data_IF_563951035563
#
_entry.id   IF_563951035563
#
_cell.length_a   1.000
_cell.length_b   1.000
_cell.length_c   1.000
_cell.angle_alpha   90.00
_cell.angle_beta   90.00
_cell.angle_gamma   90.00
#
_symmetry.space_group_name_H-M   'P 1'
#
loop_
_entity.id
_entity.type
_entity.pdbx_description
1 polymer ?
#
# COMPACT_ATOMS: atom_id res chain seq x y z
N UNK A 1 24.01 -10.69 50.75
CA UNK A 1 24.21 -10.13 49.12
C UNK A 1 23.78 -11.69 48.44
N UNK A 2 23.02 -11.44 47.85
CA UNK A 2 22.18 -12.59 46.93
C UNK A 2 22.71 -12.75 45.39
N UNK A 3 23.26 -13.51 44.99
CA UNK A 3 24.25 -13.67 43.56
C UNK A 3 23.09 -13.92 42.70
N UNK A 4 22.28 -13.00 41.94
CA UNK A 4 21.71 -13.63 40.96
C UNK A 4 21.91 -14.47 39.94
N UNK A 5 21.95 -15.48 40.37
CA UNK A 5 22.23 -16.36 39.37
C UNK A 5 21.81 -15.84 37.44
N UNK A 6 22.23 -15.19 36.70
CA UNK A 6 21.89 -14.98 35.28
C UNK A 6 21.24 -15.85 34.28
N UNK A 7 20.66 -16.57 35.05
CA UNK A 7 19.92 -17.97 34.14
C UNK A 7 19.87 -17.24 33.07
N UNK A 8 21.11 -17.79 31.84
CA UNK A 8 21.15 -17.57 30.50
C UNK A 8 19.64 -18.66 29.86
N UNK A 9 18.85 -17.64 29.19
CA UNK A 9 17.58 -18.35 28.70
C UNK A 9 18.47 -18.77 27.79
N UNK A 10 18.16 -19.97 27.15
CA UNK A 10 18.69 -20.26 26.47
C UNK A 10 17.47 -20.11 25.50
N UNK A 11 18.10 -19.68 24.00
CA UNK A 11 17.40 -18.64 22.60
C UNK A 11 16.80 -20.21 22.22
N UNK A 12 15.86 -19.65 21.73
CA UNK A 12 15.11 -21.05 20.85
C UNK A 12 15.38 -20.84 19.51
N UNK A 13 16.16 -21.67 19.14
CA UNK A 13 16.57 -22.45 17.86
C UNK A 13 15.20 -23.47 17.25
N UNK A 14 14.04 -22.37 16.16
CA UNK A 14 13.48 -23.66 15.48
C UNK A 14 13.97 -24.49 14.56
N UNK A 15 13.37 -25.77 14.33
CA UNK A 15 13.64 -26.94 13.81
C UNK A 15 13.72 -26.17 12.11
N UNK A 16 14.71 -27.27 11.32
CA UNK A 16 14.85 -26.50 10.16
C UNK A 16 13.75 -26.93 9.24
N UNK A 17 13.25 -25.76 8.40
CA UNK A 17 11.64 -25.54 7.51
C UNK A 17 11.54 -25.82 6.60
N UNK A 18 11.13 -26.42 5.53
CA UNK A 18 11.22 -26.43 4.29
C UNK A 18 10.10 -25.25 3.76
N UNK A 19 9.41 -24.59 4.75
CA UNK A 19 8.58 -23.56 4.02
C UNK A 19 8.98 -22.19 3.40
N UNK A 20 10.34 -22.22 3.51
CA UNK A 20 10.96 -20.65 2.43
C UNK A 20 11.05 -21.35 1.37
N UNK A 21 11.38 -22.58 1.07
CA UNK A 21 11.76 -23.35 -0.46
C UNK A 21 10.41 -23.36 -0.87
N UNK A 22 9.05 -23.92 -0.28
CA UNK A 22 7.83 -24.09 -0.72
C UNK A 22 7.61 -22.76 -1.40
N UNK A 23 7.55 -21.82 -0.05
CA UNK A 23 7.00 -20.14 -0.57
C UNK A 23 7.85 -19.37 -1.64
N UNK A 24 9.20 -20.11 -1.84
CA UNK A 24 10.10 -19.43 -2.97
C UNK A 24 9.65 -19.91 -4.23
N UNK A 25 9.00 -21.47 -4.44
CA UNK A 25 8.54 -22.16 -5.56
C UNK A 25 7.00 -21.82 -6.02
N UNK A 26 6.33 -20.91 -5.06
CA UNK A 26 5.04 -20.08 -4.87
C UNK A 26 4.83 -18.82 -5.59
N UNK A 27 5.79 -18.25 -5.35
CA UNK A 27 6.11 -16.94 -5.80
C UNK A 27 6.49 -16.74 -6.52
N UNK A 28 7.19 -17.87 -7.59
CA UNK A 28 8.18 -17.74 -8.76
C UNK A 28 6.61 -17.91 -9.67
N UNK A 29 5.88 -19.10 -9.32
CA UNK A 29 4.69 -19.33 -9.91
C UNK A 29 3.56 -18.01 -10.22
N UNK A 30 3.74 -17.11 -9.19
CA UNK A 30 3.03 -15.95 -9.30
C UNK A 30 4.02 -14.95 -10.23
N UNK A 31 5.18 -14.97 -10.22
CA UNK A 31 5.92 -13.91 -11.20
C UNK A 31 5.70 -14.32 -12.35
N UNK A 32 5.94 -16.07 -12.98
CA UNK A 32 5.60 -16.38 -14.55
C UNK A 32 4.38 -16.18 -14.27
N UNK A 33 3.30 -16.54 -13.79
CA UNK A 33 1.81 -16.72 -14.08
C UNK A 33 1.61 -14.54 -14.41
N UNK A 34 1.87 -14.08 -13.58
CA UNK A 34 1.72 -12.93 -13.86
C UNK A 34 2.45 -12.07 -15.45
N UNK A 35 3.81 -12.77 -15.35
CA UNK A 35 4.19 -12.53 -16.37
C UNK A 35 3.44 -13.05 -18.13
N UNK A 36 3.70 -14.35 -18.00
CA UNK A 36 1.79 -14.95 -18.71
C UNK A 36 0.80 -14.07 -18.83
N UNK A 37 0.23 -13.37 -17.96
CA UNK A 37 -0.98 -12.92 -17.77
C UNK A 37 -0.81 -11.38 -18.63
N UNK A 38 -0.01 -11.16 -18.59
CA UNK A 38 0.53 -9.69 -18.95
C UNK A 38 0.49 -9.59 -20.85
N UNK A 39 1.51 -10.87 -21.22
CA UNK A 39 1.67 -11.43 -22.63
C UNK A 39 0.38 -11.87 -23.29
N UNK A 40 -0.82 -12.31 -22.56
CA UNK A 40 -1.75 -12.58 -23.30
C UNK A 40 -2.02 -14.17 -23.00
N UNK A 41 -1.04 -14.96 -22.53
CA UNK A 41 -0.34 -16.40 -22.41
C UNK A 41 -1.38 -17.01 -21.72
N UNK A 42 -2.54 -16.40 -20.70
CA UNK A 42 -3.53 -17.30 -19.84
C UNK A 42 -2.73 -16.59 -18.84
N UNK A 43 -4.32 -17.04 -17.38
CA UNK A 43 -4.29 -16.52 -15.98
C UNK A 43 -4.33 -17.64 -15.31
N UNK A 44 -4.10 -18.87 -15.46
CA UNK A 44 -3.89 -19.88 -14.71
C UNK A 44 -2.54 -20.44 -13.91
N UNK A 45 -1.74 -20.05 -14.62
CA UNK A 45 -0.55 -20.23 -13.72
C UNK A 45 -0.64 -19.21 -12.28
N UNK A 46 -0.87 -18.26 -12.71
CA UNK A 46 -1.43 -16.60 -11.94
C UNK A 46 -1.78 -17.32 -10.65
N UNK A 47 -3.10 -17.95 -11.23
CA UNK A 47 -4.01 -18.65 -9.89
C UNK A 47 -3.41 -19.68 -8.91
N UNK A 48 -3.06 -20.81 -9.55
CA UNK A 48 -2.34 -21.37 -9.18
C UNK A 48 -1.04 -20.96 -8.24
N UNK A 49 -0.44 -19.80 -8.81
CA UNK A 49 0.73 -19.35 -7.50
C UNK A 49 0.43 -18.68 -6.74
N UNK A 50 -1.14 -18.34 -6.48
CA UNK A 50 -1.86 -17.05 -5.85
C UNK A 50 -2.48 -18.11 -4.50
N UNK A 51 -3.16 -19.25 -4.63
CA UNK A 51 -3.83 -20.41 -4.73
C UNK A 51 -2.21 -20.95 -3.16
N UNK A 52 -1.18 -21.17 -4.49
CA UNK A 52 -0.11 -22.04 -3.27
C UNK A 52 0.51 -21.16 -2.32
N UNK A 53 0.62 -19.35 -2.37
CA UNK A 53 1.39 -18.28 -1.43
C UNK A 53 0.51 -18.83 -0.31
N UNK A 54 -1.25 -18.43 -0.86
CA UNK A 54 -2.06 -18.34 0.15
C UNK A 54 -1.78 -19.44 1.32
N UNK A 55 -2.03 -20.73 0.46
CA UNK A 55 -1.66 -22.16 1.54
C UNK A 55 -0.10 -22.04 2.04
N UNK A 56 0.50 -21.71 1.39
CA UNK A 56 1.80 -21.47 2.60
C UNK A 56 1.65 -20.80 3.53
N UNK A 57 1.20 -19.34 3.42
CA UNK A 57 1.27 -17.98 4.43
C UNK A 57 0.15 -19.05 5.85
N UNK A 58 -0.87 -19.66 5.11
CA UNK A 58 -1.94 -20.07 6.34
C UNK A 58 -1.27 -21.59 7.31
N UNK A 59 -0.72 -22.18 6.16
CA UNK A 59 0.51 -23.66 7.18
C UNK A 59 1.56 -22.93 8.02
N UNK A 60 2.52 -21.83 7.72
CA UNK A 60 3.36 -20.80 8.35
C UNK A 60 2.24 -20.37 9.45
N UNK A 61 1.97 -19.87 9.25
CA UNK A 61 0.80 -18.99 10.44
C UNK A 61 0.38 -19.89 11.43
N UNK A 62 0.03 -21.07 11.13
CA UNK A 62 -0.39 -22.92 11.88
C UNK A 62 1.09 -22.42 12.73
N UNK A 63 1.67 -22.91 12.23
CA UNK A 63 3.19 -22.85 13.15
C UNK A 63 3.32 -22.19 13.88
N UNK A 64 3.89 -20.74 13.58
CA UNK A 64 3.95 -19.86 14.64
C UNK A 64 3.20 -19.94 15.71
N UNK A 65 1.55 -19.90 15.76
CA UNK A 65 0.34 -20.22 16.39
C UNK A 65 0.61 -21.35 17.54
N UNK A 66 1.59 -22.51 16.85
CA UNK A 66 1.54 -23.31 17.77
C UNK A 66 2.63 -23.50 18.66
N UNK A 67 3.60 -23.19 17.97
CA UNK A 67 4.84 -22.65 18.97
C UNK A 67 4.58 -21.49 19.91
N UNK A 68 4.05 -20.32 20.03
CA UNK A 68 3.65 -19.26 20.94
C UNK A 68 2.53 -20.36 21.82
N UNK A 69 1.82 -20.86 21.69
CA UNK A 69 1.11 -21.53 22.64
C UNK A 69 1.69 -22.57 23.46
N UNK A 70 2.64 -23.01 23.05
CA UNK A 70 3.58 -24.17 23.43
C UNK A 70 4.51 -23.33 24.58
N UNK A 71 4.58 -21.52 24.28
CA UNK A 71 5.26 -21.16 25.62
C UNK A 71 6.70 -21.03 25.02
N UNK A 72 7.23 -20.96 23.98
CA UNK A 72 8.39 -20.93 23.37
C UNK A 72 8.68 -19.55 23.11
N UNK A 73 8.06 -18.47 23.32
CA UNK A 73 8.35 -17.31 23.21
C UNK A 73 9.38 -16.83 24.13
N UNK A 74 10.81 -16.36 24.05
CA UNK A 74 11.26 -15.57 24.93
C UNK A 74 11.64 -13.97 24.97
N UNK A 75 12.16 -13.62 25.78
CA UNK A 75 11.95 -11.76 25.58
C UNK A 75 12.84 -11.90 24.76
N UNK A 76 14.05 -12.30 23.98
CA UNK A 76 15.09 -12.35 23.51
C UNK A 76 14.66 -12.31 21.59
N UNK A 77 13.46 -13.73 21.64
CA UNK A 77 12.55 -13.38 20.80
C UNK A 77 11.67 -12.46 19.85
N UNK A 78 11.07 -12.02 21.01
CA UNK A 78 10.11 -10.60 20.49
C UNK A 78 11.11 -9.48 20.67
N UNK A 79 12.33 -9.30 21.44
CA UNK A 79 12.91 -8.55 20.28
C UNK A 79 13.60 -8.34 19.04
N UNK A 80 13.70 -10.22 18.51
CA UNK A 80 13.57 -10.24 17.49
C UNK A 80 12.92 -9.78 16.75
N UNK A 81 10.98 -10.18 16.49
CA UNK A 81 9.97 -9.88 15.81
C UNK A 81 9.69 -8.16 16.27
N UNK A 82 10.52 -7.50 16.84
CA UNK A 82 10.01 -5.75 16.85
C UNK A 82 11.04 -5.64 15.92
N UNK A 83 12.38 -5.82 15.59
CA UNK A 83 13.04 -5.54 14.55
C UNK A 83 12.73 -6.00 13.44
N UNK A 84 12.57 -7.45 13.21
CA UNK A 84 11.71 -7.82 11.95
C UNK A 84 11.04 -6.98 11.05
N UNK A 85 9.64 -6.49 11.95
CA UNK A 85 8.64 -5.63 12.04
C UNK A 85 9.44 -4.76 11.34
N UNK A 86 9.71 -3.79 11.84
CA UNK A 86 10.48 -2.85 11.88
C UNK A 86 11.30 -2.60 10.33
N UNK A 87 12.32 -2.97 10.09
CA UNK A 87 12.86 -4.21 8.30
C UNK A 87 12.05 -4.17 7.23
N UNK A 88 10.29 -5.09 8.17
CA UNK A 88 9.82 -5.07 7.01
C UNK A 88 9.02 -3.89 6.43
N UNK A 89 8.56 -3.03 7.61
CA UNK A 89 8.12 -1.79 7.46
C UNK A 89 8.87 -0.61 6.61
N UNK A 90 10.36 -0.94 6.97
CA UNK A 90 11.50 -0.16 6.19
C UNK A 90 11.41 -0.37 4.73
N UNK A 91 11.27 -1.76 4.12
CA UNK A 91 11.48 -2.29 3.45
C UNK A 91 9.79 -1.87 2.18
N UNK A 92 8.90 -1.98 3.06
CA UNK A 92 7.20 -1.08 2.36
C UNK A 92 7.51 0.46 2.31
N UNK A 93 8.26 1.28 3.27
CA UNK A 93 8.47 2.36 3.27
C UNK A 93 9.44 2.41 1.74
N UNK A 94 10.60 2.02 1.48
CA UNK A 94 10.93 2.18 0.19
C UNK A 94 10.75 1.51 -1.16
N UNK A 95 9.78 0.79 -0.89
CA UNK A 95 8.86 0.24 -1.90
C UNK A 95 7.94 1.67 -2.86
N UNK A 96 7.46 2.24 -1.66
CA UNK A 96 6.32 3.52 -2.41
C UNK A 96 7.40 4.35 -2.40
N UNK A 97 8.72 4.58 -1.97
CA UNK A 97 9.80 5.63 -1.62
C UNK A 97 10.00 5.59 -3.68
N UNK A 98 10.04 4.18 -3.99
CA UNK A 98 10.50 4.36 -5.41
C UNK A 98 9.36 4.73 -6.69
N UNK A 99 8.20 4.23 -6.07
CA UNK A 99 7.35 4.69 -7.06
C UNK A 99 6.75 6.72 -6.98
N UNK A 100 7.12 6.98 -5.43
CA UNK A 100 7.30 8.35 -5.43
C UNK A 100 8.73 8.75 -6.29
N UNK A 101 9.86 8.24 -6.14
CA UNK A 101 11.07 8.80 -7.08
C UNK A 101 10.41 8.77 -8.34
N UNK A 102 10.23 7.73 -9.07
CA UNK A 102 9.84 7.92 -10.34
C UNK A 102 8.83 8.73 -10.76
N UNK A 103 8.00 8.75 -9.70
CA UNK A 103 6.82 9.66 -10.28
C UNK A 103 7.71 11.54 -10.65
N UNK A 104 7.94 11.72 -9.75
CA UNK A 104 9.03 13.40 -9.06
C UNK A 104 9.95 13.44 -10.23
N UNK A 105 10.86 11.98 -10.51
CA UNK A 105 11.58 12.43 -11.68
C UNK A 105 11.11 12.41 -13.11
N UNK A 106 9.68 11.60 -13.61
CA UNK A 106 9.11 11.80 -14.71
C UNK A 106 8.43 13.28 -14.71
N UNK A 107 8.07 14.21 -13.57
CA UNK A 107 8.10 15.07 -13.71
C UNK A 107 8.45 16.36 -13.60
N UNK A 108 9.25 16.43 -13.06
CA UNK A 108 10.69 17.60 -12.63
C UNK A 108 11.73 17.34 -13.95
N UNK A 109 11.75 16.39 -13.98
CA UNK A 109 12.95 16.08 -15.05
C UNK A 109 12.71 15.95 -16.63
N UNK A 110 12.02 14.33 -16.33
CA UNK A 110 11.86 13.87 -17.57
C UNK A 110 10.64 14.51 -18.65
N UNK A 111 9.73 15.08 -18.25
CA UNK A 111 9.13 15.80 -18.97
C UNK A 111 9.43 16.99 -19.75
N UNK A 112 9.96 17.96 -18.61
CA UNK A 112 10.46 19.39 -18.97
C UNK A 112 11.62 18.96 -19.93
N UNK A 113 12.63 17.89 -19.88
CA UNK A 113 13.57 17.84 -20.85
C UNK A 113 13.13 17.45 -22.21
N UNK A 114 12.20 16.58 -22.49
CA UNK A 114 11.08 16.35 -23.45
C UNK A 114 10.79 17.64 -24.19
N UNK A 115 10.37 18.56 -23.61
CA UNK A 115 9.54 19.33 -24.19
C UNK A 115 10.86 20.70 -24.75
N UNK A 116 12.26 20.40 -24.19
CA UNK A 116 13.15 21.05 -24.50
C UNK A 116 13.58 22.06 -23.60
N UNK A 117 13.39 21.91 -22.11
CA UNK A 117 13.40 22.87 -20.75
C UNK A 117 14.97 22.52 -20.21
N UNK A 118 15.95 21.24 -20.71
CA UNK A 118 16.96 20.93 -20.22
C UNK A 118 18.07 21.30 -20.01
N UNK A 119 18.92 21.27 -18.82
CA UNK A 119 20.01 22.60 -19.22
C UNK A 119 21.06 21.41 -20.18
N UNK A 120 21.18 20.54 -20.62
CA UNK A 120 21.93 20.14 -21.94
C UNK A 120 21.39 19.95 -23.51
N UNK A 121 20.03 20.02 -23.28
CA UNK A 121 19.67 20.42 -24.68
C UNK A 121 18.46 21.30 -24.51
N UNK A 122 19.14 22.95 -24.80
CA UNK A 122 17.80 23.67 -24.66
C UNK A 122 17.55 23.56 -26.49
N UNK A 123 16.58 23.39 -26.75
CA UNK A 123 15.72 23.55 -28.06
C UNK A 123 16.01 22.14 -28.91
N UNK A 124 17.48 21.24 -28.67
CA UNK A 124 17.65 20.36 -30.03
C UNK A 124 16.16 19.10 -30.02
N UNK A 125 16.51 18.39 -28.77
CA UNK A 125 15.21 17.71 -28.46
C UNK A 125 14.03 17.91 -29.15
N UNK A 126 13.45 18.88 -28.39
CA UNK A 126 12.37 18.95 -28.64
C UNK A 126 11.72 19.59 -30.11
N UNK A 127 12.45 20.42 -30.61
CA UNK A 127 12.20 21.32 -32.14
C UNK A 127 12.68 20.15 -33.20
N UNK A 128 13.49 19.15 -32.56
CA UNK A 128 13.67 18.20 -34.06
C UNK A 128 13.33 17.19 -33.81
N UNK A 129 12.55 16.59 -32.65
CA UNK A 129 11.56 14.88 -32.38
C UNK A 129 10.66 15.46 -32.42
N UNK A 130 10.28 16.38 -31.50
CA UNK A 130 8.56 16.17 -30.79
C UNK A 130 8.31 18.10 -30.75
N UNK A 131 8.26 18.84 -32.03
CA UNK A 131 7.70 20.25 -31.84
C UNK A 131 6.47 20.72 -31.27
N UNK A 132 5.83 20.08 -31.75
CA UNK A 132 4.46 20.04 -30.83
C UNK A 132 4.05 19.10 -29.32
N UNK A 133 5.20 19.30 -29.19
CA UNK A 133 5.10 18.39 -27.32
C UNK A 133 5.33 19.65 -26.37
N UNK A 134 4.38 20.11 -25.69
CA UNK A 134 3.75 20.60 -24.63
C UNK A 134 4.52 19.91 -23.37
N UNK A 135 5.68 20.36 -22.62
CA UNK A 135 5.85 20.09 -21.25
C UNK A 135 4.92 20.33 -20.08
N UNK A 136 3.44 19.73 -20.12
CA UNK A 136 2.23 20.06 -18.99
C UNK A 136 2.50 18.92 -18.19
N UNK A 137 1.70 19.54 -17.01
CA UNK A 137 1.30 18.17 -15.95
C UNK A 137 0.33 18.42 -15.33
N UNK A 138 -0.56 17.38 -15.80
CA UNK A 138 -0.48 16.27 -16.29
C UNK A 138 -0.31 16.28 -17.89
N UNK A 139 0.49 15.26 -18.52
CA UNK A 139 0.52 15.31 -19.81
C UNK A 139 -0.20 14.44 -20.54
N UNK A 140 -0.97 15.58 -21.03
CA UNK A 140 -2.48 15.02 -21.83
C UNK A 140 -1.95 14.34 -22.85
N UNK A 141 -0.75 14.80 -23.55
CA UNK A 141 -0.48 14.38 -25.35
C UNK A 141 0.65 13.94 -24.89
N UNK A 142 1.66 12.48 -25.40
CA UNK A 142 2.27 11.98 -25.90
C UNK A 142 3.06 12.56 -26.81
N UNK A 143 4.88 12.32 -26.73
CA UNK A 143 5.62 13.29 -27.85
C UNK A 143 5.38 12.58 -28.74
N UNK A 144 4.76 11.16 -28.89
CA UNK A 144 5.11 9.97 -30.16
C UNK A 144 3.67 10.45 -30.85
N UNK A 145 2.83 11.74 -31.05
CA UNK A 145 1.56 11.70 -31.33
C UNK A 145 1.22 11.10 -32.77
N UNK A 146 2.47 10.97 -33.98
CA UNK A 146 3.17 10.96 -35.38
C UNK A 146 2.67 9.40 -35.73
N UNK A 147 3.23 8.59 -34.65
CA UNK A 147 3.38 7.04 -34.37
C UNK A 147 2.15 6.79 -33.95
N UNK A 148 1.22 7.11 -33.18
CA UNK A 148 0.33 6.77 -32.03
C UNK A 148 -1.10 7.04 -32.30
N UNK A 149 -1.10 8.37 -33.07
CA UNK A 149 -2.67 8.71 -33.77
C UNK A 149 -3.81 9.28 -33.06
N UNK A 150 -4.56 8.97 -32.51
CA UNK A 150 -5.56 9.12 -32.10
C UNK A 150 -5.35 8.67 -30.53
N UNK A 151 -4.82 7.50 -30.53
CA UNK A 151 -4.15 6.95 -29.27
C UNK A 151 -3.19 7.86 -28.12
N UNK A 152 -2.62 8.54 -29.44
CA UNK A 152 -1.81 9.54 -28.72
C UNK A 152 -2.57 10.82 -27.49
N UNK A 153 -3.69 10.48 -27.58
CA UNK A 153 -4.44 11.71 -26.81
C UNK A 153 -4.97 11.21 -25.60
N UNK A 154 -4.60 11.30 -23.99
CA UNK A 154 -4.81 11.02 -23.13
C UNK A 154 -6.49 11.39 -22.89
N UNK A 155 -7.86 11.03 -22.36
CA UNK A 155 -9.08 11.53 -22.30
C UNK A 155 -8.59 11.34 -20.53
N UNK A 156 -8.95 12.94 -20.11
CA UNK A 156 -10.07 12.90 -18.96
C UNK A 156 -9.13 13.08 -17.81
N UNK A 157 -7.77 12.82 -17.54
CA UNK A 157 -7.01 12.97 -16.12
C UNK A 157 -7.72 14.88 -15.56
N UNK A 158 -8.06 15.88 -16.59
CA UNK A 158 -8.06 17.05 -15.82
C UNK A 158 -9.23 17.21 -14.92
N UNK A 159 -10.45 16.63 -15.25
CA UNK A 159 -12.06 16.94 -14.90
C UNK A 159 -11.68 16.25 -13.48
N UNK A 160 -10.84 15.24 -13.33
CA UNK A 160 -10.94 14.47 -11.65
C UNK A 160 -9.77 15.23 -10.59
N UNK A 161 -9.02 15.87 -11.41
CA UNK A 161 -7.88 16.49 -10.43
C UNK A 161 -7.86 17.98 -9.85
N UNK A 162 -9.35 18.39 -10.36
CA UNK A 162 -9.36 19.93 -9.72
C UNK A 162 -9.42 19.87 -8.23
N UNK A 163 -9.33 20.55 -7.29
CA UNK A 163 -9.90 20.86 -6.16
C UNK A 163 -11.30 21.11 -5.99
N UNK A 164 -11.81 20.64 -5.72
CA UNK A 164 -13.84 21.14 -5.53
C UNK A 164 -13.88 21.97 -4.90
N UNK A 165 -14.84 23.00 -5.56
CA UNK A 165 -15.37 24.20 -4.55
C UNK A 165 -15.37 23.81 -3.45
N UNK A 166 -15.49 24.44 -1.95
CA UNK A 166 -15.74 24.07 -1.01
C UNK A 166 -17.25 24.04 -1.33
N UNK A 167 -18.59 23.87 -2.10
CA UNK A 167 -19.50 23.46 -2.19
C UNK A 167 -19.83 22.50 -2.78
N UNK A 168 -18.95 21.76 -3.07
CA UNK A 168 -18.77 20.36 -3.68
C UNK A 168 -17.93 19.15 -3.34
N UNK A 169 -17.26 19.69 -2.05
CA UNK A 169 -16.59 18.96 -1.16
C UNK A 169 -17.30 17.44 -0.38
N UNK A 170 -18.36 17.36 -0.03
CA UNK A 170 -19.38 16.71 -0.10
C UNK A 170 -19.74 15.75 -1.09
N UNK A 171 -19.07 15.28 -2.28
CA UNK A 171 -18.99 14.63 -3.27
C UNK A 171 -17.96 13.77 -3.65
N UNK A 172 -16.64 14.40 -3.53
CA UNK A 172 -15.80 13.76 -3.50
C UNK A 172 -14.98 12.80 -2.56
N UNK A 173 -14.90 12.22 -3.46
CA UNK A 173 -14.51 10.93 -2.95
C UNK A 173 -12.91 10.85 -2.18
N UNK A 174 -11.93 11.37 -2.78
CA UNK A 174 -10.48 11.31 -2.58
C UNK A 174 -10.83 11.84 -0.62
N UNK A 175 -11.57 12.78 -0.25
CA UNK A 175 -11.81 13.64 0.87
C UNK A 175 -12.49 12.63 1.56
N UNK A 176 -13.40 11.54 1.46
CA UNK A 176 -14.10 11.07 2.30
C UNK A 176 -13.16 9.66 2.13
N UNK A 177 -12.68 9.06 1.98
CA UNK A 177 -11.38 8.36 1.79
C UNK A 177 -9.99 8.75 2.73
N UNK A 178 -10.27 9.57 2.58
CA UNK A 178 -9.42 10.75 3.55
C UNK A 178 -9.52 10.45 5.41
N UNK A 179 -10.76 11.39 5.36
CA UNK A 179 -11.29 11.33 6.51
C UNK A 179 -11.57 10.23 7.11
N UNK A 180 -12.14 9.15 6.38
CA UNK A 180 -12.53 7.21 6.73
C UNK A 180 -11.22 6.75 7.12
N UNK A 181 -9.75 6.75 6.62
CA UNK A 181 -8.42 6.42 6.98
C UNK A 181 -8.09 7.16 8.07
N UNK A 182 -7.89 8.34 8.37
CA UNK A 182 -7.53 8.79 9.37
C UNK A 182 -8.52 8.69 10.71
N UNK A 183 -9.64 8.24 10.24
CA UNK A 183 -10.54 8.04 11.75
C UNK A 183 -10.58 6.93 12.29
N UNK A 184 -9.80 5.87 11.40
CA UNK A 184 -9.56 4.00 11.84
C UNK A 184 -8.49 4.42 12.54
N UNK A 185 -7.21 5.35 12.37
CA UNK A 185 -5.67 5.63 12.90
C UNK A 185 -6.47 5.90 14.61
N UNK A 186 -6.90 6.46 14.20
CA UNK A 186 -7.61 6.97 15.76
C UNK A 186 -8.34 6.04 16.40
N UNK A 187 -9.33 5.43 16.05
CA UNK A 187 -10.01 4.18 16.95
C UNK A 187 -8.91 3.34 16.72
N UNK A 188 -7.56 2.77 16.15
CA UNK A 188 -6.83 1.97 16.29
C UNK A 188 -6.28 2.15 17.49
N UNK A 189 -5.99 3.47 17.88
CA UNK A 189 -4.79 3.97 18.96
C UNK A 189 -6.41 3.83 20.17
N UNK A 190 -6.99 4.39 20.07
CA UNK A 190 -8.10 3.98 21.49
C UNK A 190 -8.35 2.82 21.71
N UNK A 191 -8.82 1.61 21.04
CA UNK A 191 -8.21 0.19 20.83
C UNK A 191 -7.16 -0.28 21.93
N UNK A 192 -5.66 0.24 21.23
CA UNK A 192 -4.56 -0.42 22.00
C UNK A 192 -4.37 0.52 23.28
N UNK A 193 -4.90 2.03 23.83
CA UNK A 193 -5.24 2.51 24.92
C UNK A 193 -5.99 1.29 25.99
N UNK A 194 -7.14 0.86 25.38
CA UNK A 194 -7.88 -0.28 26.21
C UNK A 194 -7.70 -1.72 26.19
N UNK A 195 -6.48 -1.76 25.31
CA UNK A 195 -5.89 -2.95 25.42
C UNK A 195 -5.36 -2.77 26.84
N UNK A 196 -4.02 -1.95 27.23
CA UNK A 196 -3.29 -1.55 28.14
C UNK A 196 -3.64 -1.56 29.50
N UNK A 197 -5.56 -0.63 29.56
CA UNK A 197 -6.28 -0.86 30.52
C UNK A 197 -6.94 -2.17 30.66
N UNK A 198 -6.54 -3.35 30.08
CA UNK A 198 -6.89 -4.09 30.23
C UNK A 198 -8.50 -4.57 29.83
N UNK A 199 -9.02 -3.38 28.99
CA UNK A 199 -10.32 -3.60 29.06
C UNK A 199 -10.99 -4.05 28.00
N UNK A 200 -10.93 -5.49 27.60
CA UNK A 200 -11.06 -6.64 26.50
C UNK A 200 -12.41 -5.88 25.46
N UNK A 201 -13.45 -5.93 26.17
CA UNK A 201 -14.76 -5.52 25.71
C UNK A 201 -14.51 -3.82 24.82
N UNK A 202 -14.15 -3.02 25.38
CA UNK A 202 -13.67 -1.76 24.82
C UNK A 202 -12.66 -1.61 23.94
N UNK A 203 -11.61 -2.51 24.01
CA UNK A 203 -10.60 -2.76 22.91
C UNK A 203 -11.40 -3.61 21.60
N UNK A 204 -12.08 -4.67 21.82
CA UNK A 204 -12.62 -5.40 20.52
C UNK A 204 -13.60 -4.47 19.97
N UNK A 205 -14.48 -3.46 20.62
CA UNK A 205 -15.13 -2.74 19.78
C UNK A 205 -14.60 -1.84 19.34
N UNK A 206 -13.40 -0.77 19.29
CA UNK A 206 -12.91 -0.01 19.27
C UNK A 206 -11.89 -0.42 17.95
N UNK A 207 -11.42 -1.72 17.77
CA UNK A 207 -10.68 -2.72 16.84
C UNK A 207 -11.59 -2.84 15.75
N UNK A 208 -12.86 -3.60 16.28
CA UNK A 208 -14.04 -3.65 15.24
C UNK A 208 -14.45 -2.67 14.66
N UNK A 209 -14.64 -1.45 14.91
CA UNK A 209 -14.91 0.28 14.46
C UNK A 209 -13.55 0.11 13.43
N UNK A 210 -12.14 0.19 14.06
CA UNK A 210 -11.19 -0.16 12.80
C UNK A 210 -11.31 -0.84 11.37
N UNK A 211 -11.64 -2.23 11.62
CA UNK A 211 -12.03 -3.14 10.94
C UNK A 211 -12.87 -2.53 10.30
N UNK A 212 -13.81 -1.93 10.33
CA UNK A 212 -15.58 -1.76 9.57
C UNK A 212 -14.77 -0.71 8.42
N UNK A 213 -13.94 0.51 9.45
CA UNK A 213 -13.41 1.61 8.25
C UNK A 213 -12.58 1.23 7.26
N UNK A 214 -11.75 -0.12 7.60
CA UNK A 214 -10.64 -0.15 6.77
C UNK A 214 -11.57 -0.93 5.40
N UNK A 215 -12.67 -1.60 5.49
CA UNK A 215 -12.99 -2.31 4.42
C UNK A 215 -13.99 -0.96 3.67
N UNK A 216 -14.70 -0.22 4.52
CA UNK A 216 -15.17 1.04 3.84
C UNK A 216 -13.98 1.89 3.21
N UNK A 217 -13.34 1.89 3.22
CA UNK A 217 -11.97 2.68 2.92
C UNK A 217 -11.56 2.02 1.38
N UNK A 218 -11.64 0.65 1.43
CA UNK A 218 -11.45 -0.65 0.62
C UNK A 218 -12.41 -0.18 -0.53
N UNK A 219 -14.30 0.06 -0.48
CA UNK A 219 -15.35 0.05 -1.24
C UNK A 219 -14.91 1.12 -1.83
N UNK A 220 -14.80 2.13 -1.20
CA UNK A 220 -14.65 3.96 -1.13
C UNK A 220 -13.61 4.09 -2.53
N UNK A 221 -12.32 2.87 -2.19
CA UNK A 221 -11.53 3.21 -3.76
C UNK A 221 -12.23 2.53 -4.77
N UNK A 222 -12.93 1.17 -4.56
CA UNK A 222 -13.33 0.69 -5.79
C UNK A 222 -14.28 1.18 -6.57
N UNK A 223 -15.07 2.14 -5.85
CA UNK A 223 -16.07 3.05 -6.74
C UNK A 223 -15.39 3.44 -7.16
N UNK A 224 -14.30 4.86 -6.64
CA UNK A 224 -13.48 5.76 -7.17
C UNK A 224 -12.54 4.93 -8.58
N UNK A 225 -12.13 4.01 -8.32
CA UNK A 225 -11.58 3.22 -9.71
C UNK A 225 -12.71 3.34 -10.91
N UNK A 226 -13.76 2.21 -10.40
CA UNK A 226 -14.80 2.39 -11.32
C UNK A 226 -15.33 3.91 -12.40
N UNK A 227 -15.56 5.07 -11.03
CA UNK A 227 -15.91 6.56 -11.57
C UNK A 227 -14.83 6.83 -12.72
N UNK A 228 -13.33 6.71 -12.20
CA UNK A 228 -12.29 6.50 -13.02
C UNK A 228 -12.33 6.34 -14.73
N UNK A 229 -12.54 4.77 -14.70
CA UNK A 229 -12.58 3.86 -15.97
C UNK A 229 -13.69 3.81 -16.23
N UNK A 230 -14.76 4.11 -15.68
CA UNK A 230 -16.40 4.34 -16.76
C UNK A 230 -16.73 5.55 -17.45
N UNK A 231 -16.10 6.73 -16.21
CA UNK A 231 -16.96 7.92 -16.24
C UNK A 231 -15.90 8.65 -16.59
N UNK A 232 -14.92 8.49 -16.65
CA UNK A 232 -13.51 9.69 -16.60
C UNK A 232 -12.77 9.12 -17.75
N UNK A 233 -12.51 8.55 -18.55
CA UNK A 233 -11.84 7.48 -19.09
C UNK A 233 -10.37 7.22 -18.79
N UNK A 234 -10.29 7.83 -17.53
CA UNK A 234 -8.86 7.33 -16.58
C UNK A 234 -8.05 5.91 -16.57
N UNK A 235 -7.60 5.20 -17.42
CA UNK A 235 -7.29 4.28 -17.20
C UNK A 235 -5.44 3.94 -17.26
N UNK A 236 -5.26 2.67 -17.09
CA UNK A 236 -3.87 2.11 -17.43
C UNK A 236 -3.49 3.09 -18.57
N UNK A 237 -3.71 3.05 -19.70
CA UNK A 237 -3.33 3.21 -21.05
C UNK A 237 -3.31 4.97 -21.53
N UNK A 238 -4.28 5.50 -20.03
CA UNK A 238 -3.80 6.72 -20.17
C UNK A 238 -2.46 7.89 -19.46
N UNK A 239 -1.45 7.29 -20.37
CA UNK A 239 -0.07 7.77 -20.68
C UNK A 239 0.36 7.45 -19.03
N UNK A 240 1.80 7.98 -18.23
CA UNK A 240 2.49 7.97 -17.60
C UNK A 240 1.03 8.41 -16.41
N UNK A 241 0.32 9.87 -16.82
CA UNK A 241 -0.21 9.67 -15.38
C UNK A 241 -1.36 8.86 -14.69
N UNK A 242 -2.03 8.04 -15.91
CA UNK A 242 -3.07 6.88 -15.39
C UNK A 242 -2.02 5.78 -15.29
N UNK A 243 -0.89 5.45 -15.47
CA UNK A 243 -0.06 4.28 -15.01
C UNK A 243 0.85 4.61 -13.46
N UNK A 244 0.81 5.73 -13.09
CA UNK A 244 1.71 5.93 -11.76
C UNK A 244 0.76 6.37 -11.12
N UNK A 245 -0.56 6.59 -11.37
CA UNK A 245 -1.98 6.96 -10.73
C UNK A 245 -2.52 5.77 -10.22
N UNK A 246 -2.69 4.49 -11.44
CA UNK A 246 -2.76 3.57 -10.87
C UNK A 246 -2.69 2.50 -10.48
N UNK A 247 -0.91 2.90 -10.24
CA UNK A 247 0.30 1.82 -9.47
C UNK A 247 0.21 2.31 -7.86
N UNK A 248 0.21 3.24 -7.83
CA UNK A 248 0.96 4.27 -6.61
C UNK A 248 -0.52 3.91 -5.49
N UNK A 249 -1.72 4.45 -5.63
CA UNK A 249 -3.23 4.15 -5.06
C UNK A 249 -3.57 2.34 -4.91
N UNK A 250 -3.42 1.55 -6.12
CA UNK A 250 -3.85 0.47 -6.30
C UNK A 250 -2.92 0.03 -5.31
N UNK A 251 -1.73 -0.21 -5.46
CA UNK A 251 -0.24 -0.24 -4.29
C UNK A 251 -1.02 -0.23 -2.79
N UNK A 252 -1.36 1.18 -3.00
CA UNK A 252 -1.69 1.85 -1.73
C UNK A 252 -3.15 0.71 -1.07
N UNK A 253 -4.36 0.88 -1.75
CA UNK A 253 -5.38 0.47 -1.54
C UNK A 253 -5.01 -1.33 -1.07
N UNK A 254 -4.16 -2.40 -1.72
CA UNK A 254 -3.72 -3.68 -1.32
C UNK A 254 -2.98 -3.21 -0.57
N UNK A 255 -2.41 -2.82 0.42
CA UNK A 255 -1.75 -2.24 1.63
C UNK A 255 -2.76 -2.11 2.59
N UNK A 256 -4.06 -1.40 2.60
CA UNK A 256 -4.79 -1.17 3.49
C UNK A 256 -5.88 -2.40 3.29
N UNK A 257 -6.02 -3.07 2.29
CA UNK A 257 -6.88 -4.13 2.55
C UNK A 257 -6.10 -5.62 3.32
N UNK A 258 -4.93 -5.57 3.26
CA UNK A 258 -3.83 -6.45 3.72
C UNK A 258 -3.59 -6.18 5.51
N UNK A 259 -3.72 -4.83 5.42
CA UNK A 259 -3.78 -4.24 7.51
C UNK A 259 -5.04 -4.70 7.63
N UNK A 260 -5.77 -4.01 7.08
CA UNK A 260 -7.37 -4.53 7.27
C UNK A 260 -7.55 -6.25 7.58
N UNK A 261 -7.16 -6.97 6.86
CA UNK A 261 -7.03 -8.38 7.51
C UNK A 261 -6.22 -8.83 8.62
N UNK A 262 -5.14 -8.14 8.95
CA UNK A 262 -4.24 -8.15 10.11
C UNK A 262 -4.71 -7.97 11.07
N UNK A 263 -5.56 -6.27 10.99
CA UNK A 263 -6.68 -6.18 12.00
C UNK A 263 -7.60 -6.87 12.45
N UNK A 264 -8.63 -7.63 11.78
CA UNK A 264 -9.38 -8.55 11.79
C UNK A 264 -8.83 -9.53 11.93
N UNK A 265 -7.57 -10.80 12.03
CA UNK A 265 -7.35 -11.30 12.80
C UNK A 265 -6.70 -11.15 14.11
N UNK A 266 -6.67 -9.76 14.36
CA UNK A 266 -6.10 -9.61 16.05
C UNK A 266 -7.34 -9.41 16.76
N UNK A 267 -9.01 -9.10 15.81
CA UNK A 267 -9.94 -8.84 16.79
C UNK A 267 -10.55 -10.08 16.82
N UNK A 268 -10.40 -11.19 15.68
CA UNK A 268 -11.04 -12.53 15.91
C UNK A 268 -10.06 -13.46 17.02
N UNK A 269 -8.90 -13.31 16.88
CA UNK A 269 -8.20 -13.82 18.49
C UNK A 269 -8.13 -13.43 19.54
N UNK A 270 -9.04 -12.05 19.38
CA UNK A 270 -9.00 -11.14 21.21
C UNK A 270 -10.55 -11.71 21.30
N UNK A 271 -11.30 -11.72 20.62
CA UNK A 271 -13.32 -12.32 20.39
C UNK A 271 -12.68 -14.11 20.81
N UNK A 272 -12.22 -14.51 20.30
CA UNK A 272 -12.48 -16.11 20.09
C UNK A 272 -11.35 -16.62 21.49
N UNK A 273 -10.78 -15.73 21.67
CA UNK A 273 -9.33 -17.11 22.15
C UNK A 273 -8.85 -15.77 23.31
N UNK A 274 -9.06 -14.99 23.73
CA UNK A 274 -8.47 -14.39 24.66
C UNK A 274 -7.12 -14.37 24.70
N UNK A 275 -6.09 -14.27 23.63
CA UNK A 275 -4.90 -14.23 23.63
C UNK A 275 -3.99 -12.87 24.20
N UNK A 276 -4.69 -11.78 24.22
CA UNK A 276 -4.39 -10.81 24.00
C UNK A 276 -4.58 -10.30 26.12
N UNK A 277 -2.99 -9.98 26.36
CA UNK A 277 -2.87 -9.59 27.93
C UNK A 277 -2.36 -8.02 27.91
N UNK A 278 -2.22 -7.53 29.33
CA UNK A 278 -1.41 -6.19 28.74
C UNK A 278 -0.04 -6.20 28.96
N UNK A 279 0.92 -7.31 28.93
CA UNK A 279 1.77 -7.40 29.00
C UNK A 279 2.60 -8.25 27.39
N UNK A 280 1.65 -9.00 26.87
CA UNK A 280 1.81 -9.92 25.67
C UNK A 280 0.35 -9.39 24.52
N UNK A 281 1.01 -8.60 23.83
CA UNK A 281 0.11 -8.18 22.85
C UNK A 281 1.09 -7.69 21.46
N UNK A 282 2.27 -8.11 21.05
CA UNK A 282 3.13 -7.64 20.12
C UNK A 282 2.59 -7.84 18.88
N UNK A 283 1.47 -9.27 18.46
CA UNK A 283 0.85 -9.12 17.70
C UNK A 283 -0.39 -8.01 16.48
N UNK A 284 -1.00 -7.66 18.05
CA UNK A 284 -1.83 -6.28 18.14
C UNK A 284 -0.41 -5.21 17.69
N UNK A 285 0.44 -5.00 18.29
CA UNK A 285 1.55 -3.53 17.69
C UNK A 285 2.02 -3.61 16.53
N UNK A 286 2.26 -5.10 16.55
CA UNK A 286 2.76 -4.90 14.65
C UNK A 286 1.56 -5.01 13.88
N UNK A 287 0.24 -5.42 13.81
CA UNK A 287 -0.89 -4.84 12.88
C UNK A 287 -1.23 -3.16 13.10
N UNK A 288 -0.72 -2.52 14.59
CA UNK A 288 -0.95 -1.02 14.67
C UNK A 288 -0.26 -0.20 14.02
N UNK A 289 1.13 -0.89 13.98
CA UNK A 289 2.35 -0.14 13.44
C UNK A 289 2.20 0.02 11.65
N UNK A 290 1.88 -1.30 11.22
CA UNK A 290 1.50 -1.41 9.41
C UNK A 290 0.58 -0.19 9.49
N UNK A 291 -0.49 -0.55 10.27
CA UNK A 291 -1.80 0.41 9.88
C UNK A 291 -1.92 2.03 9.79
N UNK A 292 -0.43 2.73 10.78
CA UNK A 292 0.08 3.79 10.84
C UNK A 292 1.02 4.51 9.58
N UNK A 293 1.42 3.05 8.93
CA UNK A 293 2.53 3.08 7.96
C UNK A 293 1.53 3.31 6.68
N UNK A 294 0.58 2.56 6.80
CA UNK A 294 -0.18 2.97 5.51
C UNK A 294 -1.14 3.79 5.64
N UNK A 295 -1.54 4.79 6.63
CA UNK A 295 -2.25 6.00 6.77
C UNK A 295 -1.33 7.27 6.52
N UNK A 296 0.33 6.98 6.80
CA UNK A 296 1.27 7.78 6.24
C UNK A 296 1.58 7.78 4.88
N UNK A 297 1.46 6.58 4.07
CA UNK A 297 1.81 6.92 2.85
C UNK A 297 0.93 7.26 2.15
N UNK A 298 -0.90 7.26 2.54
CA UNK A 298 -1.86 7.49 1.60
C UNK A 298 -1.75 8.78 1.70
N UNK A 299 -1.50 9.96 3.01
CA UNK A 299 -1.76 11.48 2.85
C UNK A 299 -0.23 11.82 1.49
N UNK A 300 0.69 11.15 1.52
CA UNK A 300 1.44 11.43 0.32
C UNK A 300 0.86 11.55 -0.72
N UNK A 301 -0.05 10.25 -1.20
CA UNK A 301 -0.26 10.34 -2.59
C UNK A 301 -1.54 11.50 -2.95
N UNK A 302 -2.13 11.80 -2.17
CA UNK A 302 -3.62 12.53 -1.85
C UNK A 302 -2.87 14.17 -2.35
N UNK A 303 -1.69 14.29 -0.94
CA UNK A 303 -1.11 15.36 -1.20
C UNK A 303 -0.33 15.93 -2.67
N UNK A 304 0.11 15.00 -3.32
CA UNK A 304 1.05 15.01 -4.29
C UNK A 304 -0.13 15.09 -5.62
N UNK A 305 -1.34 14.04 -6.01
CA UNK A 305 -1.59 14.30 -6.90
C UNK A 305 -2.77 14.99 -6.84
N UNK A 306 -3.67 15.57 -6.21
CA UNK A 306 -4.52 16.44 -6.05
C UNK A 306 -4.64 17.52 -5.36
N UNK A 307 -3.42 18.31 -5.12
CA UNK A 307 -2.88 19.38 -4.48
C UNK A 307 -2.01 20.19 -5.36
N UNK A 308 -1.29 19.48 -5.89
CA UNK A 308 -0.01 19.99 -6.60
C UNK A 308 -0.84 20.17 -8.18
N UNK A 309 -2.30 19.68 -8.68
CA UNK A 309 -2.74 19.84 -9.49
C UNK A 309 -2.69 21.29 -10.22
N UNK A 310 -2.89 22.09 -9.36
CA UNK A 310 -3.38 23.50 -9.25
C UNK A 310 -2.41 24.77 -9.94
N UNK A 311 -1.15 24.32 -9.32
CA UNK A 311 0.14 25.34 -9.67
C UNK A 311 0.08 25.52 -10.80
N UNK A 312 -0.36 24.92 -12.21
CA UNK A 312 0.24 24.91 -13.88
C UNK A 312 -0.65 25.58 -14.63
N UNK A 313 -1.71 26.04 -13.91
CA UNK A 313 -3.37 26.59 -14.45
C UNK A 313 -3.66 27.94 -14.62
N UNK A 314 -2.54 28.54 -13.41
CA UNK A 314 -2.84 30.06 -12.79
C UNK A 314 -1.75 30.86 -13.87
N UNK A 315 -0.73 30.64 -14.79
CA UNK A 315 0.20 30.89 -15.57
C UNK A 315 -0.49 31.20 -17.09
#
# INVERSE_FOLDING_TARGET
>A
MESKSHIHQKYYVPEQSSIPIIFAFAALLVGFGAANAITGNGTIMLWIGMIAVVGTLAFWWSIITKESQAGLDTPQLNNSYVYGMAWFIFSEVMFFFAFFGALFYIRNIAIPWLGGEGPTAKGLAGELLWPDFEPTWPPMITPEQSLLGENAVTKGPAENMYLHSIRDLGTWLPLWNTIVLLSSSATVHVAHLALKENNRKRFNFWLGITVALAFIFVILQAVEYYEAYAHLGLTLNSGVYGTTFFMLTGFHGMHVLIGGIFLLTQLMRSANYNHFTDKEHFGFEAASWYWHFVDVVWVCPVSYTHLRAHETTDN
#
